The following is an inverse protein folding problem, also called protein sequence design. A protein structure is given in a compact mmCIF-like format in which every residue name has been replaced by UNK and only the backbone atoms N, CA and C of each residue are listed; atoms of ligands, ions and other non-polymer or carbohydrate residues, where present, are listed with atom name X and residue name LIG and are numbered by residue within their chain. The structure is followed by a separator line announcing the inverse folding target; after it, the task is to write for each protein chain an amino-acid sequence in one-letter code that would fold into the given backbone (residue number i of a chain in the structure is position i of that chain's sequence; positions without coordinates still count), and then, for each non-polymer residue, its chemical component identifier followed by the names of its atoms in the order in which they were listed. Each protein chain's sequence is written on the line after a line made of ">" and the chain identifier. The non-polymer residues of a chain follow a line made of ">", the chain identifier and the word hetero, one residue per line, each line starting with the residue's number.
data_IF_189539714080
#
_entry.id   IF_189539714080
#
_cell.length_a   1.000
_cell.length_b   1.000
_cell.length_c   1.000
_cell.angle_alpha   90.00
_cell.angle_beta   90.00
_cell.angle_gamma   90.00
#
_symmetry.space_group_name_H-M   'P 1'
#
loop_
_entity.id
_entity.type
_entity.pdbx_description
1 polymer ?
#
# COMPACT_ATOMS: atom_id res chain seq x y z
N UNK A 1 24.42 -45.27 14.37
CA UNK A 1 23.53 -44.46 13.99
C UNK A 1 23.75 -43.56 13.72
N UNK A 2 23.98 -42.61 12.83
CA UNK A 2 23.93 -41.01 12.58
C UNK A 2 22.81 -40.35 13.36
N UNK A 3 23.02 -39.23 13.82
CA UNK A 3 21.68 -38.49 14.76
C UNK A 3 22.64 -37.20 13.58
N UNK A 4 21.53 -36.79 12.76
CA UNK A 4 21.38 -35.74 11.97
C UNK A 4 20.57 -34.96 12.63
N UNK A 5 21.77 -33.85 12.60
CA UNK A 5 20.63 -32.44 13.90
C UNK A 5 20.20 -31.53 12.44
N UNK A 6 18.60 -31.41 12.73
CA UNK A 6 18.04 -30.53 11.94
C UNK A 6 17.98 -29.23 12.68
N UNK A 7 18.80 -28.32 11.62
CA UNK A 7 18.53 -26.84 12.62
C UNK A 7 17.22 -26.42 11.88
N UNK A 8 16.33 -25.84 12.89
CA UNK A 8 15.45 -25.25 13.24
C UNK A 8 16.03 -23.69 12.81
N UNK A 9 15.36 -23.22 11.53
CA UNK A 9 15.62 -22.10 11.13
C UNK A 9 14.10 -21.02 11.45
N UNK A 10 14.70 -20.31 12.73
CA UNK A 10 13.59 -19.45 13.27
C UNK A 10 13.97 -18.30 12.39
N UNK A 11 11.94 -18.36 11.89
CA UNK A 11 12.25 -17.42 10.82
C UNK A 11 11.92 -15.63 11.83
N UNK A 12 12.54 -15.45 11.83
CA UNK A 12 12.82 -13.91 12.61
C UNK A 12 11.24 -13.00 11.83
N UNK A 13 10.83 -12.44 13.01
CA UNK A 13 9.21 -10.88 12.57
C UNK A 13 9.71 -10.28 11.81
N UNK A 14 9.14 -10.11 10.62
CA UNK A 14 9.17 -9.28 9.33
C UNK A 14 9.86 -7.92 10.57
N UNK A 15 11.05 -6.93 10.99
CA UNK A 15 10.53 -5.82 11.39
C UNK A 15 10.22 -4.91 10.43
N UNK A 16 9.08 -4.14 10.74
CA UNK A 16 8.74 -3.18 9.67
C UNK A 16 9.97 -2.51 8.79
N UNK A 17 10.31 -2.63 7.78
CA UNK A 17 11.12 -2.45 6.91
C UNK A 17 11.30 -1.04 6.99
N UNK A 18 12.71 -0.55 7.81
CA UNK A 18 12.52 0.87 7.86
C UNK A 18 12.99 1.53 6.74
N UNK A 19 11.72 3.01 7.01
CA UNK A 19 11.97 3.90 5.80
C UNK A 19 12.99 4.66 5.71
N UNK A 20 13.65 5.21 4.67
CA UNK A 20 14.66 6.41 4.88
C UNK A 20 13.88 7.49 4.63
N UNK A 21 14.66 8.73 5.12
CA UNK A 21 14.18 10.13 5.17
C UNK A 21 14.60 10.76 3.86
N UNK A 22 13.88 11.51 3.49
CA UNK A 22 14.55 12.10 2.20
C UNK A 22 15.85 12.50 1.93
N UNK A 23 16.61 13.15 3.16
CA UNK A 23 18.01 13.80 3.38
C UNK A 23 18.88 12.33 3.49
N UNK A 24 18.71 11.68 3.27
CA UNK A 24 19.36 10.17 3.48
C UNK A 24 19.35 9.42 1.92
N UNK A 25 18.87 9.98 1.04
CA UNK A 25 18.46 9.94 -0.25
C UNK A 25 19.31 10.84 -0.91
N UNK A 26 20.48 10.51 -1.54
CA UNK A 26 21.14 11.13 -2.42
C UNK A 26 21.77 10.54 -3.66
N UNK A 27 21.57 11.11 -5.31
CA UNK A 27 21.93 10.83 -6.52
C UNK A 27 23.36 11.83 -6.83
N UNK A 28 23.62 11.40 -8.68
CA UNK A 28 24.44 11.96 -8.95
C UNK A 28 23.98 13.29 -9.49
N UNK A 29 23.16 13.41 -9.51
CA UNK A 29 21.92 14.61 -10.40
C UNK A 29 20.61 14.35 -9.57
N UNK A 30 19.43 15.60 -10.00
CA UNK A 30 18.23 15.65 -9.51
C UNK A 30 17.11 13.89 -10.51
N UNK A 31 17.67 13.79 -11.21
CA UNK A 31 16.89 12.35 -12.34
C UNK A 31 17.40 11.60 -11.35
N UNK A 32 18.27 11.20 -10.89
CA UNK A 32 18.80 9.96 -10.22
C UNK A 32 18.78 9.99 -8.94
N UNK A 33 18.49 11.23 -8.24
CA UNK A 33 17.79 11.03 -6.81
C UNK A 33 16.40 10.99 -6.47
N UNK A 34 15.59 11.87 -7.74
CA UNK A 34 14.38 10.98 -7.97
C UNK A 34 14.07 9.95 -8.35
N UNK A 35 14.56 8.82 -8.79
CA UNK A 35 14.62 7.96 -8.93
C UNK A 35 14.77 7.08 -7.49
N UNK A 36 15.71 7.26 -6.94
CA UNK A 36 15.95 6.85 -5.50
C UNK A 36 15.36 6.74 -4.56
N UNK A 37 14.39 7.94 -4.81
CA UNK A 37 13.33 8.57 -3.70
C UNK A 37 12.06 7.47 -3.79
N UNK A 38 11.82 7.52 -5.03
CA UNK A 38 10.65 6.23 -5.76
C UNK A 38 10.80 4.78 -5.01
N UNK A 39 12.49 4.52 -5.52
CA UNK A 39 12.81 3.51 -4.89
C UNK A 39 12.44 3.48 -3.50
N UNK A 40 12.77 4.20 -2.32
CA UNK A 40 12.11 3.97 -1.45
C UNK A 40 10.54 4.08 -1.48
N UNK A 41 9.79 5.15 -2.04
CA UNK A 41 8.47 4.59 -1.57
C UNK A 41 8.27 3.52 -1.92
N UNK A 42 8.67 2.94 -3.05
CA UNK A 42 8.08 1.79 -3.43
C UNK A 42 8.34 0.82 -2.54
N UNK A 43 9.18 0.70 -1.06
CA UNK A 43 9.01 -0.20 -0.05
C UNK A 43 7.27 0.23 0.63
N UNK A 44 6.79 1.36 0.22
CA UNK A 44 5.29 1.46 0.81
C UNK A 44 4.19 0.75 -0.17
N UNK A 45 4.38 0.96 -1.41
CA UNK A 45 3.85 0.93 -2.57
C UNK A 45 3.34 -0.05 -2.80
N UNK A 46 4.48 -0.66 -2.71
CA UNK A 46 4.30 -2.68 -2.95
C UNK A 46 4.41 -3.34 -1.64
N UNK A 47 4.18 -2.96 -0.47
CA UNK A 47 3.59 -3.63 0.79
C UNK A 47 2.18 -3.41 0.88
N UNK A 48 1.81 -5.06 1.27
CA UNK A 48 0.59 -5.72 1.35
C UNK A 48 -0.32 -4.68 1.65
N UNK A 49 0.13 -3.72 2.66
CA UNK A 49 -1.05 -2.61 3.03
C UNK A 49 -1.77 -1.92 2.14
N UNK A 50 -0.28 -1.41 1.03
CA UNK A 50 -1.10 -0.70 -0.62
C UNK A 50 -1.74 -1.98 -1.51
N UNK A 51 -1.24 -2.30 -1.60
CA UNK A 51 -1.27 -3.88 -2.61
C UNK A 51 -2.90 -4.28 -2.70
N UNK A 52 -3.26 -4.49 -1.15
CA UNK A 52 -4.48 -5.13 -1.08
C UNK A 52 -5.80 -4.34 -1.33
N UNK A 53 -5.66 -2.84 -1.05
CA UNK A 53 -6.97 -1.97 -1.62
C UNK A 53 -6.06 -1.85 -3.26
N UNK A 54 -5.05 -1.68 -3.57
CA UNK A 54 -4.97 -1.59 -5.12
C UNK A 54 -5.38 -2.90 -5.90
N UNK A 55 -5.60 -4.19 -5.67
CA UNK A 55 -5.77 -5.20 -6.60
C UNK A 55 -6.04 -4.79 -7.85
N UNK A 56 -5.51 -5.56 -9.17
CA UNK A 56 -5.51 -6.04 -10.73
C UNK A 56 -6.69 -6.54 -11.15
N UNK A 57 -7.14 -7.42 -10.00
CA UNK A 57 -8.51 -8.31 -10.30
C UNK A 57 -9.66 -7.62 -9.61
N UNK A 58 -10.80 -8.75 -9.91
CA UNK A 58 -12.22 -7.61 -9.32
C UNK A 58 -12.46 -7.98 -8.33
N UNK A 59 -11.62 -8.43 -7.29
CA UNK A 59 -12.05 -7.87 -5.91
C UNK A 59 -9.92 -8.12 -4.58
N UNK A 60 -10.90 -7.31 -3.85
CA UNK A 60 -9.87 -7.18 -2.58
C UNK A 60 -9.36 -8.76 -2.17
N UNK A 61 -7.97 -8.13 -1.69
CA UNK A 61 -7.08 -9.25 -1.18
C UNK A 61 -6.94 -8.83 0.34
N UNK A 62 -6.19 -9.88 1.07
CA UNK A 62 -6.39 -9.09 2.66
C UNK A 62 -5.14 -9.87 3.52
N UNK A 63 -4.23 -10.04 4.40
CA UNK A 63 -3.70 -10.13 4.71
C UNK A 63 -2.56 -10.03 4.02
N UNK A 64 -1.02 -10.62 4.49
CA UNK A 64 0.65 -10.21 4.00
C UNK A 64 0.66 -11.13 2.94
N UNK A 65 0.10 -11.86 3.01
CA UNK A 65 0.15 -13.11 1.89
C UNK A 65 -0.86 -12.68 0.82
N UNK A 66 -1.70 -11.68 0.82
CA UNK A 66 -2.37 -11.18 -0.26
C UNK A 66 -3.30 -11.99 -0.90
N UNK A 67 -4.05 -13.25 0.16
CA UNK A 67 -4.95 -13.95 -0.13
C UNK A 67 -6.38 -13.46 -0.62
N UNK A 68 -7.00 -13.72 -1.35
CA UNK A 68 -8.73 -13.47 -1.70
C UNK A 68 -9.48 -12.84 0.04
N UNK A 69 -10.27 -11.98 -0.13
CA UNK A 69 -10.72 -11.14 0.98
C UNK A 69 -11.50 -12.63 1.46
N UNK A 70 -11.97 -12.29 2.74
CA UNK A 70 -12.81 -13.71 3.22
C UNK A 70 -14.01 -12.62 4.32
N UNK A 71 -15.03 -12.71 3.85
CA UNK A 71 -16.07 -13.75 2.88
C UNK A 71 -15.49 -13.40 1.29
N UNK A 72 -15.85 -13.64 0.78
CA UNK A 72 -15.67 -13.19 -0.85
C UNK A 72 -16.15 -12.62 -1.36
N UNK A 73 -15.54 -11.69 -1.54
CA UNK A 73 -16.37 -9.91 -2.39
C UNK A 73 -15.89 -9.78 -3.66
N UNK A 74 -16.78 -8.89 -4.42
CA UNK A 74 -16.02 -8.24 -5.90
C UNK A 74 -16.07 -6.72 -5.48
N UNK A 75 -14.88 -5.64 -5.93
CA UNK A 75 -14.72 -4.50 -6.04
C UNK A 75 -16.33 -3.46 -6.40
N UNK A 76 -16.91 -4.33 -7.08
CA UNK A 76 -18.33 -3.69 -7.58
C UNK A 76 -17.82 -2.30 -8.65
N UNK A 77 -19.12 -2.05 -9.06
CA UNK A 77 -18.85 -0.06 -10.56
C UNK A 77 -18.02 0.69 -9.85
N UNK A 78 -18.57 0.57 -8.65
CA UNK A 78 -17.97 2.33 -7.54
C UNK A 78 -16.91 2.00 -6.65
N UNK A 79 -16.31 0.64 -6.89
CA UNK A 79 -14.93 0.44 -5.95
C UNK A 79 -15.55 0.36 -4.45
N UNK A 80 -16.49 -0.15 -4.42
CA UNK A 80 -17.19 -0.47 -2.68
C UNK A 80 -18.25 -1.29 -2.85
N UNK A 81 -18.08 -2.21 -3.60
CA UNK A 81 -18.94 -3.75 -3.24
C UNK A 81 -20.04 -4.02 -3.99
N UNK A 82 -20.58 -5.19 -4.27
CA UNK A 82 -21.73 -5.52 -5.59
C UNK A 82 -22.69 -4.59 -5.17
N UNK A 83 -23.53 -4.32 -6.05
CA UNK A 83 -24.59 -3.93 -5.52
C UNK A 83 -25.61 -4.58 -4.96
N UNK A 84 -26.33 -3.79 -3.59
CA UNK A 84 -26.91 -4.82 -2.43
C UNK A 84 -26.05 -4.94 -1.20
N UNK A 85 -24.54 -5.81 -1.49
CA UNK A 85 -23.80 -5.61 -0.55
C UNK A 85 -22.56 -4.47 -0.63
N UNK A 86 -22.63 -3.62 -0.39
CA UNK A 86 -21.54 -2.69 -0.31
C UNK A 86 -20.91 -2.83 1.03
N UNK A 87 -18.96 -2.01 0.94
CA UNK A 87 -17.93 -2.70 1.87
C UNK A 87 -18.90 -1.97 3.18
N UNK A 88 -19.63 -1.16 3.57
CA UNK A 88 -19.96 -0.53 5.08
C UNK A 88 -20.92 -1.36 5.75
N UNK A 89 -21.41 -2.32 4.32
CA UNK A 89 -22.51 -3.72 4.98
C UNK A 89 -21.61 -4.35 6.41
N UNK A 90 -19.79 -4.00 6.14
CA UNK A 90 -19.40 -4.94 7.34
C UNK A 90 -18.42 -3.99 7.67
N UNK A 91 -17.46 -3.46 7.25
CA UNK A 91 -16.87 -2.34 7.43
C UNK A 91 -16.93 -0.92 8.07
N UNK A 92 -17.33 -0.56 9.31
CA UNK A 92 -17.31 0.31 10.02
C UNK A 92 -16.35 1.76 9.65
N UNK A 93 -16.52 2.71 10.54
CA UNK A 93 -15.59 3.92 10.73
C UNK A 93 -14.05 3.75 11.61
N UNK A 94 -14.46 2.62 11.82
CA UNK A 94 -12.94 2.22 13.03
C UNK A 94 -12.88 0.37 12.62
N UNK A 95 -11.66 0.13 13.36
CA UNK A 95 -11.24 -1.41 13.62
C UNK A 95 -11.84 -1.35 14.36
N UNK A 96 -12.55 -2.72 14.66
CA UNK A 96 -13.62 -3.50 15.64
C UNK A 96 -12.75 -4.57 15.37
N UNK A 97 -11.84 -5.15 16.57
CA UNK A 97 -11.25 -6.46 17.12
C UNK A 97 -12.14 -7.74 17.03
N UNK A 98 -11.68 -8.83 16.68
CA UNK A 98 -12.59 -10.45 16.64
C UNK A 98 -12.82 -10.81 18.28
N UNK A 99 -14.05 -11.16 18.51
CA UNK A 99 -14.11 -11.31 19.80
C UNK A 99 -13.50 -12.71 20.43
N UNK A 100 -13.48 -13.61 19.24
CA UNK A 100 -12.62 -15.13 19.58
C UNK A 100 -11.70 -15.12 18.71
N UNK A 101 -11.14 -14.32 18.53
CA UNK A 101 -9.83 -14.41 18.12
C UNK A 101 -8.41 -13.59 17.95
N UNK A 102 -7.32 -13.75 17.95
CA UNK A 102 -6.52 -12.29 17.41
C UNK A 102 -7.00 -11.79 15.92
N UNK A 103 -7.09 -10.46 15.85
CA UNK A 103 -7.57 -9.59 14.89
C UNK A 103 -8.46 -8.83 14.69
N UNK A 104 -8.91 -8.45 13.50
CA UNK A 104 -10.48 -6.84 13.44
C UNK A 104 -10.12 -7.16 12.41
N UNK A 105 -11.68 -6.70 12.25
CA UNK A 105 -12.35 -5.73 10.69
C UNK A 105 -12.10 -4.86 10.78
N UNK A 106 -11.33 -4.43 9.83
CA UNK A 106 -10.71 -3.20 9.37
C UNK A 106 -11.71 -1.83 9.03
N UNK A 107 -11.77 -0.62 9.92
CA UNK A 107 -12.67 0.54 9.52
C UNK A 107 -12.17 1.74 8.83
N UNK A 108 -12.69 2.34 8.09
CA UNK A 108 -12.30 4.24 7.93
C UNK A 108 -13.50 4.38 7.25
N UNK A 109 -13.75 5.97 7.24
CA UNK A 109 -14.76 6.77 6.19
C UNK A 109 -13.89 7.28 5.05
N UNK A 110 -14.27 7.15 3.92
CA UNK A 110 -14.67 6.01 3.61
C UNK A 110 -13.74 4.88 3.79
N UNK A 111 -14.33 3.39 3.34
CA UNK A 111 -13.77 2.24 3.32
C UNK A 111 -13.86 1.51 1.67
N UNK A 112 -13.28 1.76 0.88
CA UNK A 112 -13.50 1.36 -0.39
C UNK A 112 -11.88 1.20 -1.31
N UNK A 113 -11.91 0.31 -2.63
CA UNK A 113 -10.83 0.17 -3.12
C UNK A 113 -10.24 1.31 -3.94
N UNK A 114 -9.10 1.23 -4.38
CA UNK A 114 -8.57 2.15 -5.42
C UNK A 114 -9.03 1.87 -6.62
N UNK A 115 -9.44 3.09 -7.85
CA UNK A 115 -10.25 2.07 -8.94
C UNK A 115 -9.50 0.62 -10.11
N UNK A 116 -9.81 -0.05 -10.58
CA UNK A 116 -9.18 -0.79 -11.13
C UNK A 116 -8.04 -0.38 -12.23
N UNK A 117 -7.98 0.48 -12.70
CA UNK A 117 -7.03 1.43 -13.58
C UNK A 117 -6.28 1.97 -12.69
N UNK A 118 -6.19 2.17 -11.89
CA UNK A 118 -4.90 1.91 -10.17
C UNK A 118 -4.31 0.88 -9.78
N UNK A 119 -4.66 -0.37 -9.93
CA UNK A 119 -4.59 -1.92 -9.88
C UNK A 119 -2.86 -2.53 -9.84
N UNK A 120 -2.58 -2.31 -8.71
CA UNK A 120 -0.82 -2.58 -9.05
C UNK A 120 -0.08 -3.70 -8.38
N UNK A 121 -1.19 -4.97 -7.99
CA UNK A 121 -0.41 -6.38 -7.76
C UNK A 121 0.31 -6.54 -8.80
N UNK A 122 1.45 -7.58 -9.02
CA UNK A 122 2.25 -7.99 -9.98
C UNK A 122 2.71 -6.92 -10.58
N UNK A 123 2.80 -5.61 -10.50
CA UNK A 123 3.19 -4.64 -11.33
C UNK A 123 4.86 -4.36 -10.73
N UNK A 124 5.81 -4.09 -12.02
CA UNK A 124 6.97 -3.78 -11.34
C UNK A 124 7.14 -2.38 -10.69
N UNK A 125 8.23 -1.60 -10.15
CA UNK A 125 7.86 -0.26 -9.44
C UNK A 125 7.97 0.75 -10.68
N UNK A 126 8.72 0.43 -12.04
CA UNK A 126 8.82 1.38 -12.88
C UNK A 126 7.14 1.69 -13.40
N UNK A 127 6.66 0.11 -13.97
CA UNK A 127 5.26 0.10 -14.14
C UNK A 127 4.30 0.97 -12.69
N UNK A 128 4.34 1.03 -11.66
CA UNK A 128 3.47 1.57 -10.99
C UNK A 128 3.72 3.19 -11.03
N UNK A 129 4.78 3.54 -10.95
CA UNK A 129 5.47 5.13 -11.33
C UNK A 129 5.00 5.56 -12.35
N UNK A 130 5.09 4.71 -13.52
CA UNK A 130 4.43 5.16 -14.85
C UNK A 130 2.82 5.58 -14.81
N UNK A 131 2.41 4.42 -13.74
CA UNK A 131 0.88 4.52 -13.64
C UNK A 131 0.56 5.71 -12.89
N UNK A 132 0.89 6.29 -11.91
CA UNK A 132 0.49 7.27 -10.50
C UNK A 132 1.02 8.42 -11.76
N UNK A 133 1.65 8.89 -12.59
CA UNK A 133 2.26 9.92 -12.92
C UNK A 133 1.22 10.21 -14.49
N UNK A 134 0.27 9.36 -14.63
CA UNK A 134 -0.37 9.47 -15.72
C UNK A 134 -2.22 9.44 -15.59
N UNK A 135 -2.43 10.67 -15.99
CA UNK A 135 -3.80 11.32 -15.24
C UNK A 135 -5.22 10.76 -15.51
N UNK A 136 -4.91 9.64 -16.99
CA UNK A 136 -5.39 8.82 -17.83
C UNK A 136 -5.69 7.87 -16.83
N UNK A 137 -5.06 6.81 -15.85
CA UNK A 137 -4.77 5.77 -15.04
C UNK A 137 -4.80 5.91 -13.92
N UNK A 138 -4.49 7.44 -13.07
CA UNK A 138 -4.44 7.59 -11.79
C UNK A 138 -5.90 8.63 -11.53
N UNK A 139 -7.04 8.46 -12.35
CA UNK A 139 -8.15 8.95 -11.75
C UNK A 139 -8.08 10.64 -11.89
N UNK A 140 -7.12 11.26 -12.99
CA UNK A 140 -7.44 12.20 -13.46
C UNK A 140 -6.61 13.11 -12.18
N UNK A 141 -5.79 12.77 -11.53
CA UNK A 141 -4.49 13.72 -10.37
C UNK A 141 -3.17 14.13 -10.97
N UNK A 142 -3.07 15.42 -10.69
CA UNK A 142 -1.70 15.92 -11.11
C UNK A 142 -0.76 15.74 -9.68
N UNK A 143 0.45 15.63 -9.88
CA UNK A 143 1.74 15.27 -9.04
C UNK A 143 1.11 16.54 -7.57
N UNK A 144 0.30 17.16 -7.57
CA UNK A 144 -0.11 18.10 -6.48
C UNK A 144 -1.36 17.59 -5.42
N UNK A 145 -2.24 16.62 -6.62
CA UNK A 145 -2.77 15.67 -5.67
C UNK A 145 -2.50 14.41 -5.90
N UNK A 146 -1.70 13.86 -6.06
CA UNK A 146 -0.88 12.66 -5.60
C UNK A 146 -0.07 12.75 -4.16
N UNK A 147 0.47 14.06 -4.03
CA UNK A 147 1.03 14.11 -3.39
C UNK A 147 0.47 14.10 -1.71
N UNK A 148 -0.86 15.25 -2.08
CA UNK A 148 -2.25 14.85 -1.12
C UNK A 148 -3.31 13.58 -0.55
N UNK A 149 -3.06 12.91 -1.38
CA UNK A 149 -3.48 11.45 -1.32
C UNK A 149 -2.42 10.53 -0.82
N UNK A 150 -1.21 10.93 -0.91
CA UNK A 150 -0.17 10.17 -0.31
C UNK A 150 0.13 10.62 1.71
N UNK A 151 -0.05 11.86 1.46
CA UNK A 151 0.12 12.36 2.81
C UNK A 151 -1.08 12.82 3.51
N UNK A 152 -2.14 12.87 3.68
CA UNK A 152 -3.05 13.44 3.89
C UNK A 152 -4.61 12.75 3.90
N UNK A 153 -4.55 11.41 3.11
CA UNK A 153 -5.67 10.72 2.52
C UNK A 153 -6.10 10.01 4.20
N UNK A 154 -6.90 9.94 4.56
CA UNK A 154 -6.98 8.97 5.99
C UNK A 154 -7.67 7.36 5.53
N UNK A 155 -7.67 6.87 4.08
CA UNK A 155 -7.80 5.93 3.57
C UNK A 155 -6.72 5.48 3.57
N UNK A 156 -5.48 6.04 3.24
CA UNK A 156 -3.84 5.82 2.84
C UNK A 156 -3.97 5.79 4.41
N UNK A 157 -4.21 6.78 4.65
CA UNK A 157 -2.99 6.78 6.39
C UNK A 157 -3.36 5.60 7.18
N UNK A 158 -4.92 5.35 7.08
CA UNK A 158 -5.37 3.30 7.72
C UNK A 158 -3.81 2.52 7.32
N UNK A 159 -3.25 2.46 6.19
CA UNK A 159 -2.38 1.53 6.31
C UNK A 159 -1.31 1.44 7.16
N UNK A 160 -1.01 2.78 7.84
CA UNK A 160 -0.08 2.91 9.17
C UNK A 160 -0.54 2.34 10.53
N UNK A 161 -1.97 2.48 10.85
CA UNK A 161 -2.60 2.14 11.75
C UNK A 161 -3.95 1.00 11.60
N UNK A 162 -3.34 0.03 11.25
CA UNK A 162 -4.40 -0.96 10.19
C UNK A 162 -5.31 -2.09 11.12
N UNK A 163 -5.15 -1.60 12.74
CA UNK A 163 -5.74 -2.20 13.45
C UNK A 163 -5.40 -3.93 14.34
N UNK A 164 -5.74 -4.85 15.22
CA UNK A 164 -4.93 -5.64 15.79
C UNK A 164 -5.05 -6.67 14.53
N UNK A 165 -3.66 -7.40 14.79
CA UNK A 165 -3.43 -8.41 13.99
C UNK A 165 -2.87 -8.36 12.46
N UNK A 166 -2.50 -7.10 12.55
CA UNK A 166 -2.35 -6.54 11.59
C UNK A 166 -0.71 -5.99 11.03
N UNK A 167 0.26 -6.22 10.25
CA UNK A 167 1.31 -5.37 9.95
C UNK A 167 1.45 -3.75 9.60
N UNK A 168 2.00 -2.98 9.91
CA UNK A 168 1.82 -1.71 9.16
C UNK A 168 2.36 -1.25 8.11
N UNK A 169 1.96 -0.79 7.36
CA UNK A 169 2.92 -0.24 6.29
C UNK A 169 4.32 0.49 6.98
N UNK A 170 5.09 0.23 5.76
CA UNK A 170 6.74 0.93 6.46
C UNK A 170 6.89 2.17 6.84
N UNK A 171 7.72 2.61 7.67
CA UNK A 171 7.54 4.05 8.41
C UNK A 171 6.11 4.89 8.87
N UNK A 172 5.93 5.92 8.41
CA UNK A 172 4.73 6.65 8.42
C UNK A 172 4.29 7.22 7.54
N UNK A 173 2.95 7.78 7.66
CA UNK A 173 2.39 8.18 6.23
C UNK A 173 2.78 10.02 5.93
N UNK A 174 3.53 10.35 7.20
CA UNK A 174 3.95 11.87 7.04
C UNK A 174 5.41 11.24 6.44
N UNK A 175 6.46 10.54 6.30
CA UNK A 175 7.37 10.64 6.23
C UNK A 175 7.48 9.90 4.37
N UNK A 176 6.42 8.96 4.35
CA UNK A 176 5.96 8.59 3.06
C UNK A 176 5.19 10.03 1.99
N UNK A 177 4.76 10.53 2.82
CA UNK A 177 4.32 12.06 1.94
C UNK A 177 5.47 13.22 1.69
N UNK A 178 6.19 13.26 2.72
CA UNK A 178 7.69 13.84 3.17
C UNK A 178 8.35 13.29 1.15
N UNK A 179 8.40 11.77 1.53
CA UNK A 179 9.41 11.05 0.47
C UNK A 179 8.70 11.40 -0.96
N UNK A 180 7.17 11.93 -1.20
CA UNK A 180 6.40 11.96 -2.01
C UNK A 180 7.00 13.35 -3.00
N UNK A 181 7.06 14.29 -1.91
CA UNK A 181 7.48 15.05 -2.11
C UNK A 181 8.69 15.81 -2.76
N UNK A 182 9.71 15.21 -1.97
CA UNK A 182 11.10 15.01 -2.46
C UNK A 182 11.11 14.61 -3.80
N UNK A 183 10.33 13.44 -4.00
CA UNK A 183 10.36 12.80 -5.16
C UNK A 183 9.58 13.83 -6.72
N UNK A 184 8.51 14.35 -6.30
CA UNK A 184 7.99 15.59 -6.95
C UNK A 184 9.21 16.47 -7.51
N UNK A 185 10.10 17.23 -6.41
CA UNK A 185 10.21 18.14 -6.30
C UNK A 185 11.78 18.39 -6.93
N UNK A 186 12.28 16.90 -7.08
CA UNK A 186 13.30 16.47 -8.31
C UNK A 186 13.23 16.40 -9.08
N UNK A 187 11.85 16.09 -10.03
CA UNK A 187 11.29 15.90 -11.45
C UNK A 187 10.37 14.65 -11.30
N UNK A 188 10.06 13.92 -10.42
CA UNK A 188 9.14 12.97 -10.61
C UNK A 188 9.83 11.65 -11.30
N UNK A 189 10.91 11.43 -11.10
CA UNK A 189 11.21 10.42 -12.46
C UNK A 189 11.38 9.17 -11.79
N UNK A 190 10.63 8.35 -12.76
CA UNK A 190 10.59 6.94 -12.43
C UNK A 190 12.10 5.98 -12.57
N UNK A 191 12.48 5.18 -11.82
CA UNK A 191 12.93 4.27 -11.66
C UNK A 191 13.20 3.36 -12.85
N UNK A 192 14.54 2.67 -13.40
CA UNK A 192 14.23 1.77 -14.37
C UNK A 192 14.19 0.74 -13.74
N UNK A 193 13.28 -0.12 -14.74
CA UNK A 193 12.53 -1.46 -14.35
C UNK A 193 13.20 -3.09 -14.69
#
# INVERSE_FOLDING_TARGET
>A
MRMTLMAAVLAAPAVAQELRAPDQITGANDAARSAALFTEMGKVLQHPRCLNCHPVTGGPTQGDDMHPHNPPIVRGEADFGAAGLNCNSCHGTENIPYLTRTGSIPGHDPWQLAPVSMGWQGRSLAEICAQIKDPARNGGKDLAAILDHHARDGLVGWGWAPGEGRTPAPGSQQLFGELTRAWIDTGAVCPAG
#
